data_IF_831026829969
#
_entry.id   IF_831026829969
#
_cell.length_a   1.000
_cell.length_b   1.000
_cell.length_c   1.000
_cell.angle_alpha   90.00
_cell.angle_beta   90.00
_cell.angle_gamma   90.00
#
_symmetry.space_group_name_H-M   'P 1'
#
loop_
_entity.id
_entity.type
_entity.pdbx_description
1 polymer ?
#
# COMPACT_ATOMS: atom_id res chain seq x y z
N UNK A 1 -10.60 -24.16 78.45
CA UNK A 1 -11.52 -25.42 77.94
C UNK A 1 -11.39 -25.31 76.30
N UNK A 2 -11.37 -26.19 75.51
CA UNK A 2 -10.65 -26.19 74.06
C UNK A 2 -11.72 -26.76 73.25
N UNK A 3 -12.70 -25.56 73.07
CA UNK A 3 -13.96 -26.24 71.81
C UNK A 3 -13.12 -26.68 70.62
N UNK A 4 -13.06 -27.05 69.98
CA UNK A 4 -12.63 -27.99 68.43
C UNK A 4 -14.10 -27.60 67.39
N UNK A 5 -13.82 -26.03 66.82
CA UNK A 5 -15.40 -26.39 66.17
C UNK A 5 -14.57 -26.84 64.66
N UNK A 6 -15.62 -28.09 64.36
CA UNK A 6 -15.64 -28.28 62.79
C UNK A 6 -16.56 -27.66 61.86
N UNK A 7 -15.79 -27.02 61.17
CA UNK A 7 -16.40 -26.35 60.13
C UNK A 7 -16.38 -27.24 58.65
N UNK A 8 -17.19 -27.38 57.92
CA UNK A 8 -17.15 -27.52 56.38
C UNK A 8 -16.73 -26.27 55.95
N UNK A 9 -15.97 -26.78 54.37
CA UNK A 9 -15.36 -25.98 53.53
C UNK A 9 -16.09 -24.43 52.92
N UNK A 10 -17.31 -24.40 53.64
CA UNK A 10 -18.02 -23.14 52.48
C UNK A 10 -19.25 -22.49 53.85
N UNK A 11 -18.83 -22.19 54.93
CA UNK A 11 -19.69 -21.41 55.65
C UNK A 11 -19.18 -20.50 56.09
N UNK A 12 -19.35 -19.30 55.97
CA UNK A 12 -18.98 -18.00 56.87
C UNK A 12 -18.58 -18.31 58.17
N UNK A 13 -17.39 -18.04 58.47
CA UNK A 13 -16.81 -17.79 60.28
C UNK A 13 -17.36 -17.05 60.32
N UNK A 14 -17.77 -16.30 61.36
CA UNK A 14 -18.27 -15.12 62.03
C UNK A 14 -17.02 -15.90 63.87
N UNK A 15 -16.47 -15.13 63.91
CA UNK A 15 -15.57 -15.54 65.23
C UNK A 15 -15.60 -14.41 66.18
N UNK A 16 -16.75 -14.24 66.81
CA UNK A 16 -17.12 -13.83 68.56
C UNK A 16 -15.95 -13.38 69.07
N UNK A 17 -15.52 -12.92 69.70
CA UNK A 17 -14.19 -12.81 70.97
C UNK A 17 -14.26 -11.88 71.94
N UNK A 18 -14.42 -12.17 73.24
CA UNK A 18 -14.07 -11.12 73.75
C UNK A 18 -13.19 -10.17 74.62
N UNK A 19 -13.50 -9.05 74.46
CA UNK A 19 -12.54 -7.71 74.65
C UNK A 19 -11.16 -8.36 76.16
N UNK A 20 -10.17 -8.38 75.40
CA UNK A 20 -8.98 -8.73 76.07
C UNK A 20 -8.16 -10.25 75.79
N UNK A 21 -9.06 -11.03 75.31
CA UNK A 21 -8.64 -12.32 74.65
C UNK A 21 -7.68 -12.63 73.26
N UNK A 22 -6.97 -13.21 73.11
CA UNK A 22 -6.08 -14.11 72.19
C UNK A 22 -6.49 -14.97 71.41
N UNK A 23 -7.03 -15.02 70.39
CA UNK A 23 -7.24 -16.40 69.97
C UNK A 23 -6.97 -16.76 68.50
N UNK A 24 -6.00 -17.88 68.73
CA UNK A 24 -5.31 -17.93 67.37
C UNK A 24 -6.21 -19.17 66.87
N UNK A 25 -6.16 -18.85 65.22
CA UNK A 25 -6.79 -20.09 64.16
C UNK A 25 -5.77 -20.84 63.90
N UNK A 26 -5.70 -22.21 63.95
CA UNK A 26 -5.03 -23.07 63.61
C UNK A 26 -5.30 -24.09 62.37
N UNK A 27 -4.81 -24.19 61.14
CA UNK A 27 -5.41 -25.21 59.78
C UNK A 27 -5.96 -24.61 58.77
N UNK A 28 -5.92 -23.22 58.70
CA UNK A 28 -6.71 -22.74 57.49
C UNK A 28 -5.64 -22.61 56.69
N UNK A 29 -5.69 -23.51 55.67
CA UNK A 29 -4.91 -23.32 54.44
C UNK A 29 -6.10 -21.76 53.46
N UNK A 30 -5.56 -21.48 53.56
CA UNK A 30 -5.76 -19.75 52.57
C UNK A 30 -6.25 -20.24 51.45
N UNK A 31 -7.17 -20.69 50.74
CA UNK A 31 -7.59 -20.86 49.55
C UNK A 31 -8.37 -19.70 48.76
N UNK A 32 -7.64 -18.98 48.46
CA UNK A 32 -8.04 -17.78 47.77
C UNK A 32 -8.48 -17.85 46.13
N UNK A 33 -9.15 -18.38 45.92
CA UNK A 33 -9.85 -17.77 44.46
C UNK A 33 -9.63 -17.11 43.74
N UNK A 34 -8.50 -16.71 43.32
CA UNK A 34 -8.19 -15.42 42.77
C UNK A 34 -8.71 -16.00 41.20
N UNK A 35 -9.86 -15.39 40.73
CA UNK A 35 -10.16 -15.31 39.32
C UNK A 35 -9.67 -14.29 38.25
N UNK A 36 -9.23 -14.41 37.23
CA UNK A 36 -9.23 -13.49 36.27
C UNK A 36 -10.09 -13.01 35.41
N UNK A 37 -10.32 -11.84 35.08
CA UNK A 37 -11.11 -11.85 34.12
C UNK A 37 -11.30 -12.77 33.00
N UNK A 38 -12.38 -12.92 31.86
CA UNK A 38 -12.39 -14.45 31.17
C UNK A 38 -11.57 -13.60 29.88
N UNK A 39 -10.99 -14.76 29.60
CA UNK A 39 -9.33 -14.57 28.25
C UNK A 39 -8.44 -13.80 28.58
N UNK A 40 -8.34 -13.54 29.96
CA UNK A 40 -6.88 -13.64 30.50
C UNK A 40 -5.83 -14.49 30.49
N UNK A 41 -4.91 -14.61 30.02
CA UNK A 41 -4.07 -15.72 29.53
C UNK A 41 -2.84 -15.00 30.25
N UNK A 42 -2.86 -13.89 29.85
CA UNK A 42 -0.75 -13.44 29.88
C UNK A 42 -0.49 -12.74 31.28
N UNK A 43 -1.32 -13.51 32.54
CA UNK A 43 -0.79 -13.28 34.03
C UNK A 43 -0.70 -14.23 34.76
N UNK A 44 -0.25 -14.75 35.32
CA UNK A 44 0.03 -15.93 36.53
C UNK A 44 -0.69 -14.64 37.96
N UNK A 45 -1.03 -15.31 38.70
CA UNK A 45 -1.86 -14.80 40.09
C UNK A 45 -1.51 -15.93 41.06
N UNK A 46 -0.30 -15.98 42.22
CA UNK A 46 0.10 -16.67 43.03
C UNK A 46 0.05 -16.16 44.21
N UNK A 47 -0.30 -17.04 45.37
CA UNK A 47 -0.93 -16.58 46.88
C UNK A 47 0.14 -17.14 47.66
N UNK A 48 1.44 -16.72 48.48
CA UNK A 48 2.30 -16.97 49.54
C UNK A 48 1.72 -16.46 50.60
N UNK A 49 2.15 -17.35 51.92
CA UNK A 49 2.43 -16.49 53.38
C UNK A 49 3.92 -17.24 53.67
N UNK A 50 4.35 -15.75 53.99
CA UNK A 50 5.63 -15.55 54.66
C UNK A 50 5.40 -14.41 55.95
N UNK A 51 6.15 -14.80 57.02
CA UNK A 51 6.23 -14.05 58.36
C UNK A 51 4.76 -13.40 58.78
N UNK A 52 4.24 -13.91 58.78
CA UNK A 52 2.26 -13.78 59.17
C UNK A 52 1.83 -12.86 58.15
N UNK A 53 2.05 -12.33 57.13
CA UNK A 53 2.07 -11.26 56.18
C UNK A 53 1.74 -12.47 54.75
N UNK A 54 0.16 -11.83 54.38
CA UNK A 54 -0.52 -12.54 53.13
C UNK A 54 0.24 -11.81 51.68
N UNK A 55 0.46 -12.53 50.84
CA UNK A 55 1.15 -11.69 49.43
C UNK A 55 0.45 -12.30 48.46
N UNK A 56 0.14 -11.07 47.72
CA UNK A 56 -0.36 -11.39 46.54
C UNK A 56 0.82 -11.05 45.36
N UNK A 57 1.04 -12.25 44.92
CA UNK A 57 1.85 -11.73 43.23
C UNK A 57 1.11 -11.73 42.39
N UNK A 58 1.43 -10.70 41.35
CA UNK A 58 0.71 -10.44 40.12
C UNK A 58 2.12 -10.44 39.12
N UNK A 59 2.14 -11.58 38.41
CA UNK A 59 3.61 -11.65 37.54
C UNK A 59 2.61 -11.40 36.09
N UNK A 60 3.12 -10.54 34.74
CA UNK A 60 2.89 -10.90 33.69
C UNK A 60 3.44 -11.85 33.48
N UNK A 61 2.71 -13.03 32.34
CA UNK A 61 3.55 -13.81 31.54
C UNK A 61 4.53 -13.64 30.00
N UNK A 62 5.66 -12.49 30.34
CA UNK A 62 5.96 -12.17 29.74
C UNK A 62 6.86 -13.39 28.74
N UNK A 63 6.37 -14.53 29.06
CA UNK A 63 6.94 -15.45 28.21
C UNK A 63 6.32 -15.96 26.21
N UNK A 64 6.76 -14.23 25.60
CA UNK A 64 7.64 -14.71 24.56
C UNK A 64 7.94 -16.10 25.13
N UNK A 65 7.68 -17.35 24.35
CA UNK A 65 8.03 -18.39 23.74
C UNK A 65 8.65 -18.76 22.92
N UNK A 66 9.71 -18.42 22.99
CA UNK A 66 11.12 -18.49 21.72
C UNK A 66 11.24 -19.31 20.85
N UNK A 67 10.59 -21.07 21.38
CA UNK A 67 10.98 -22.46 20.41
C UNK A 67 10.06 -22.78 19.60
N UNK A 68 9.10 -21.39 19.25
CA UNK A 68 7.97 -21.49 17.50
C UNK A 68 8.10 -20.88 16.96
N UNK A 69 8.54 -19.63 17.52
CA UNK A 69 8.00 -18.17 16.53
C UNK A 69 8.47 -18.47 15.02
N UNK A 70 7.61 -18.47 13.78
CA UNK A 70 7.56 -18.44 13.01
C UNK A 70 6.77 -17.34 11.77
N UNK A 71 7.25 -16.50 10.73
CA UNK A 71 6.27 -15.47 10.24
C UNK A 71 6.94 -14.18 11.13
N UNK A 72 6.02 -13.27 10.69
CA UNK A 72 6.25 -11.70 10.76
C UNK A 72 5.73 -11.39 12.78
N UNK A 73 6.25 -11.05 13.34
CA UNK A 73 6.37 -11.13 14.73
C UNK A 73 6.60 -9.89 15.80
N UNK A 74 6.40 -9.14 16.61
CA UNK A 74 7.00 -8.15 17.28
C UNK A 74 7.69 -8.94 18.83
N UNK A 75 9.00 -8.29 18.94
CA UNK A 75 9.49 -8.52 20.29
C UNK A 75 9.32 -7.67 21.51
N UNK A 76 10.32 -8.01 22.60
CA UNK A 76 10.07 -7.50 23.64
C UNK A 76 10.22 -5.53 23.79
N UNK A 77 10.89 -5.70 22.55
CA UNK A 77 11.52 -4.20 22.33
C UNK A 77 10.53 -3.36 21.31
N UNK A 78 9.14 -4.18 20.70
CA UNK A 78 8.59 -3.41 19.74
C UNK A 78 9.47 -3.29 18.29
N UNK A 79 10.19 -3.77 18.04
CA UNK A 79 10.59 -4.24 16.60
C UNK A 79 10.13 -5.58 15.85
N UNK A 80 9.28 -5.50 14.85
CA UNK A 80 8.62 -6.09 14.28
C UNK A 80 9.71 -7.24 13.34
N UNK A 81 10.07 -8.12 13.81
CA UNK A 81 11.00 -9.64 13.09
C UNK A 81 10.17 -10.52 12.28
N UNK A 82 11.06 -11.01 11.05
CA UNK A 82 10.35 -12.19 10.83
C UNK A 82 11.48 -13.55 11.03
N UNK A 83 10.70 -14.17 11.78
CA UNK A 83 11.43 -15.59 12.41
C UNK A 83 11.22 -16.58 11.66
N UNK A 84 12.07 -17.78 11.67
CA UNK A 84 11.93 -18.87 11.20
C UNK A 84 12.46 -20.01 12.35
N UNK A 85 11.89 -20.96 12.80
CA UNK A 85 12.20 -21.95 14.38
C UNK A 85 12.71 -21.03 15.00
N UNK A 86 12.03 -19.76 15.42
CA UNK A 86 12.52 -19.39 16.61
C UNK A 86 13.35 -18.17 16.86
N UNK A 87 13.94 -18.44 15.62
CA UNK A 87 14.96 -17.12 15.68
C UNK A 87 15.06 -15.73 14.01
N UNK A 88 15.20 -14.96 14.34
CA UNK A 88 15.27 -14.12 13.32
C UNK A 88 15.96 -14.46 12.14
N UNK A 89 15.50 -14.72 10.87
CA UNK A 89 15.93 -14.70 9.89
C UNK A 89 16.28 -13.49 8.83
N UNK A 90 17.75 -13.42 9.58
CA UNK A 90 18.12 -11.53 8.96
C UNK A 90 18.51 -11.88 6.82
N UNK A 91 18.21 -13.34 6.56
CA UNK A 91 18.41 -13.52 5.23
C UNK A 91 17.13 -13.08 4.01
N UNK A 92 16.00 -13.10 5.09
CA UNK A 92 14.49 -12.76 4.74
C UNK A 92 14.52 -11.18 4.32
N UNK A 93 14.60 -10.94 2.96
CA UNK A 93 13.47 -9.30 2.10
C UNK A 93 12.26 -10.11 1.09
N UNK A 94 11.80 -9.30 1.71
CA UNK A 94 10.42 -9.32 1.02
C UNK A 94 9.28 -8.59 1.70
N UNK A 95 7.46 -9.32 1.13
CA UNK A 95 6.22 -8.67 1.77
C UNK A 95 6.33 -10.07 2.94
N UNK A 96 6.05 -10.00 4.47
CA UNK A 96 5.49 -10.77 5.01
C UNK A 96 4.11 -10.16 5.58
N UNK A 97 3.54 -11.43 5.95
CA UNK A 97 1.81 -11.09 6.43
C UNK A 97 1.90 -11.06 7.58
N UNK A 98 0.82 -10.89 8.79
CA UNK A 98 0.83 -11.37 9.74
C UNK A 98 -1.10 -10.77 10.41
N UNK A 99 -1.95 -10.76 11.19
CA UNK A 99 -3.13 -10.06 11.45
C UNK A 99 -3.52 -8.97 11.13
N UNK A 100 -2.12 -8.12 11.20
CA UNK A 100 -2.42 -6.47 10.59
C UNK A 100 -1.93 -5.97 9.96
N UNK A 101 -1.41 -6.79 9.17
CA UNK A 101 -1.50 -6.88 7.32
C UNK A 101 -0.18 -7.32 6.46
N UNK A 102 0.05 -6.51 5.47
CA UNK A 102 1.22 -7.11 4.96
C UNK A 102 2.04 -6.05 5.29
N UNK A 103 3.47 -6.35 5.56
CA UNK A 103 4.62 -5.47 5.78
C UNK A 103 6.52 -5.80 4.70
N UNK A 104 6.86 -4.45 4.36
CA UNK A 104 7.85 -4.67 3.78
C UNK A 104 8.92 -4.56 5.11
N UNK A 105 9.64 -6.48 4.38
CA UNK A 105 10.99 -6.87 5.38
C UNK A 105 12.03 -6.46 4.71
N UNK A 106 13.20 -6.11 5.44
CA UNK A 106 14.82 -6.36 4.98
C UNK A 106 15.77 -6.34 6.18
N UNK A 107 16.20 -7.58 5.48
CA UNK A 107 17.33 -8.21 5.98
C UNK A 107 16.45 -8.59 7.60
N UNK A 108 15.66 -9.17 7.90
CA UNK A 108 14.93 -9.97 8.71
C UNK A 108 13.96 -9.13 9.52
N UNK A 109 14.09 -7.55 9.46
CA UNK A 109 12.69 -6.77 10.56
C UNK A 109 12.26 -5.59 9.38
N UNK A 110 11.35 -5.10 9.93
CA UNK A 110 10.44 -4.55 9.07
C UNK A 110 10.64 -3.26 8.90
N UNK A 111 10.88 -2.74 7.64
CA UNK A 111 11.93 -1.07 7.32
C UNK A 111 10.58 -0.34 7.30
N UNK A 112 10.29 0.17 8.16
CA UNK A 112 9.00 1.81 8.11
C UNK A 112 9.04 2.41 7.26
N UNK A 113 10.64 2.98 6.46
CA UNK A 113 11.32 3.75 5.68
C UNK A 113 10.82 3.78 4.11
N UNK A 114 10.21 2.24 4.05
CA UNK A 114 10.08 2.02 2.83
C UNK A 114 9.13 2.10 1.96
N UNK A 115 9.29 2.65 0.73
CA UNK A 115 7.93 3.35 0.16
C UNK A 115 8.37 2.86 -1.27
N UNK A 116 7.58 2.40 -2.44
CA UNK A 116 7.68 2.06 -3.35
C UNK A 116 7.12 0.10 -3.88
N UNK A 117 7.32 -0.60 -4.66
CA UNK A 117 6.83 -2.00 -4.95
C UNK A 117 7.74 -2.98 -4.67
N UNK A 118 7.25 -3.75 -3.96
CA UNK A 118 7.67 -5.34 -3.59
C UNK A 118 6.76 -6.08 -4.28
N UNK A 119 7.30 -7.69 -4.27
CA UNK A 119 7.09 -8.86 -4.22
C UNK A 119 6.60 -9.69 -3.51
N UNK A 120 5.65 -10.75 -4.17
CA UNK A 120 6.18 -12.01 -2.94
C UNK A 120 5.32 -12.82 -4.63
N UNK A 121 5.01 -14.46 -3.81
CA UNK A 121 4.03 -15.24 -4.76
C UNK A 121 2.74 -14.97 -5.60
N UNK A 122 2.18 -13.68 -5.00
CA UNK A 122 1.08 -13.35 -5.89
C UNK A 122 0.83 -12.07 -6.29
N UNK A 123 2.11 -11.39 -6.56
CA UNK A 123 2.82 -10.55 -7.53
C UNK A 123 3.44 -9.30 -7.10
N UNK A 124 3.17 -7.98 -7.80
CA UNK A 124 4.12 -6.90 -6.57
C UNK A 124 2.83 -5.96 -6.00
N UNK A 125 2.98 -5.34 -5.55
CA UNK A 125 2.12 -4.34 -4.05
C UNK A 125 2.86 -3.21 -3.92
N UNK A 126 2.04 -1.99 -3.85
CA UNK A 126 2.40 -1.36 -3.32
C UNK A 126 2.76 -0.54 -1.79
N UNK A 127 3.73 -0.68 -1.80
CA UNK A 127 4.13 -0.43 -0.01
C UNK A 127 4.25 1.04 0.24
N UNK A 128 3.69 1.91 1.52
CA UNK A 128 3.49 2.87 1.91
C UNK A 128 4.41 2.57 3.60
N UNK A 129 5.42 3.38 3.76
CA UNK A 129 6.11 3.33 4.81
C UNK A 129 6.10 1.99 5.80
N UNK A 130 6.66 1.16 4.82
CA UNK A 130 6.92 -0.25 5.11
C UNK A 130 5.55 -0.94 5.35
N UNK A 131 4.15 -0.82 5.10
CA UNK A 131 3.06 -1.32 4.85
C UNK A 131 2.35 -1.08 3.31
N UNK A 132 1.64 -2.05 3.06
CA UNK A 132 1.00 -2.41 2.12
C UNK A 132 -0.09 -1.76 1.91
N UNK A 133 -0.48 -0.74 0.96
CA UNK A 133 -1.67 0.48 0.91
C UNK A 133 -2.69 -0.11 -0.22
N UNK A 134 -3.33 -0.71 -0.08
CA UNK A 134 -4.52 -1.07 -0.59
C UNK A 134 -5.56 0.03 -1.57
N UNK A 135 -4.81 1.08 -1.02
CA UNK A 135 -5.57 2.73 -1.95
C UNK A 135 -4.95 3.44 -2.59
N UNK A 136 -3.73 2.80 -3.00
CA UNK A 136 -2.85 3.28 -4.02
C UNK A 136 -3.25 2.78 -5.46
N UNK A 137 -3.67 3.95 -6.09
CA UNK A 137 -3.56 3.74 -7.71
C UNK A 137 -2.88 4.90 -8.07
N UNK A 138 -2.06 4.61 -9.12
CA UNK A 138 -1.28 5.45 -9.65
C UNK A 138 0.43 4.68 -9.97
N UNK A 139 1.71 5.85 -10.98
CA UNK A 139 2.59 4.93 -10.95
C UNK A 139 3.46 5.01 -9.39
N UNK A 140 4.19 3.69 -9.39
CA UNK A 140 5.08 3.70 -8.89
C UNK A 140 6.52 3.22 -9.23
N UNK A 141 7.43 2.80 -8.69
CA UNK A 141 8.41 2.35 -8.99
C UNK A 141 8.91 1.46 -8.72
N UNK A 142 10.47 0.89 -9.34
CA UNK A 142 11.36 -0.29 -8.44
C UNK A 142 12.27 0.03 -9.09
N UNK A 143 13.58 -0.75 -9.25
CA UNK A 143 14.88 -1.20 -9.76
C UNK A 143 14.65 -1.29 -11.30
N UNK A 144 13.48 -1.80 -11.43
CA UNK A 144 13.29 -2.36 -12.83
C UNK A 144 12.38 -0.91 -13.65
N UNK A 145 11.57 0.06 -13.37
CA UNK A 145 11.27 0.94 -14.12
C UNK A 145 9.81 1.43 -12.85
N UNK A 146 9.19 2.16 -13.94
CA UNK A 146 7.79 2.30 -13.48
C UNK A 146 6.56 1.75 -14.00
N UNK A 147 5.51 1.39 -12.75
CA UNK A 147 4.56 0.52 -13.27
C UNK A 147 3.05 0.79 -12.89
N UNK A 148 2.01 0.96 -13.74
CA UNK A 148 0.83 1.22 -12.79
C UNK A 148 0.12 0.25 -11.83
N UNK A 149 0.13 0.47 -10.60
CA UNK A 149 -0.77 0.20 -9.28
C UNK A 149 -1.96 0.12 -9.72
N UNK A 150 -3.20 -0.35 -9.63
CA UNK A 150 -4.67 -0.40 -8.88
C UNK A 150 -5.09 -1.05 -8.00
N UNK A 151 -5.25 -0.31 -7.21
CA UNK A 151 -5.49 -0.63 -5.72
C UNK A 151 -4.87 -1.42 -4.76
N UNK A 152 -3.40 -0.94 -5.04
CA UNK A 152 -2.51 -1.17 -4.21
C UNK A 152 -1.48 -2.02 -4.86
N UNK A 153 -1.70 -2.70 -6.50
CA UNK A 153 -1.62 -4.27 -6.50
C UNK A 153 -1.18 -3.59 -8.30
N UNK A 154 0.22 -4.34 -8.57
CA UNK A 154 0.49 -3.74 -10.15
C UNK A 154 -0.69 -4.48 -10.96
N UNK A 155 -0.66 -3.58 -11.80
CA UNK A 155 -1.95 -4.24 -13.03
C UNK A 155 -0.98 -3.90 -14.47
N UNK A 156 -1.07 -5.57 -14.51
CA UNK A 156 -0.39 -5.25 -16.24
C UNK A 156 -0.99 -5.61 -17.27
N UNK A 157 -2.61 -5.47 -16.90
CA UNK A 157 -3.54 -5.09 -17.83
C UNK A 157 -3.65 -3.41 -18.37
N UNK A 158 -3.01 -2.62 -17.66
CA UNK A 158 -3.09 -1.40 -17.73
C UNK A 158 -2.66 -0.61 -18.87
N UNK A 159 -3.19 -0.31 -19.96
CA UNK A 159 -2.82 1.03 -21.23
C UNK A 159 -3.74 2.18 -21.03
N UNK A 160 -2.64 2.72 -21.46
CA UNK A 160 -3.38 4.63 -20.80
C UNK A 160 -2.42 5.50 -20.45
N UNK A 161 -2.92 6.07 -19.96
CA UNK A 161 -2.05 7.49 -19.50
C UNK A 161 -2.57 7.56 -17.85
N UNK A 162 -1.43 7.56 -17.08
CA UNK A 162 -1.50 7.39 -15.84
C UNK A 162 -0.49 8.77 -15.15
N UNK A 163 -0.49 9.38 -14.37
CA UNK A 163 0.19 10.53 -13.53
C UNK A 163 1.05 10.08 -12.01
N UNK A 164 2.12 11.14 -11.97
CA UNK A 164 2.40 11.01 -10.65
C UNK A 164 2.93 12.55 -10.23
N UNK A 165 3.72 12.46 -9.16
CA UNK A 165 4.54 14.05 -8.79
C UNK A 165 5.18 15.13 -10.21
N UNK A 166 5.53 13.64 -11.27
CA UNK A 166 6.59 14.54 -12.18
C UNK A 166 5.55 15.13 -13.75
N UNK A 167 4.44 14.18 -14.09
CA UNK A 167 3.93 14.52 -14.36
C UNK A 167 2.99 13.26 -15.30
N UNK A 168 2.36 12.88 -16.44
CA UNK A 168 1.64 11.94 -17.02
C UNK A 168 2.64 11.34 -18.08
N UNK A 169 2.46 10.49 -17.79
CA UNK A 169 3.30 8.99 -18.40
C UNK A 169 2.37 8.11 -19.27
N UNK A 170 2.75 7.21 -20.63
CA UNK A 170 2.21 6.53 -21.47
C UNK A 170 2.24 4.92 -20.62
N UNK A 171 1.58 4.43 -20.30
CA UNK A 171 1.60 3.08 -19.71
C UNK A 171 0.88 1.99 -20.66
N UNK A 172 1.89 1.16 -21.21
CA UNK A 172 1.41 -0.05 -22.21
C UNK A 172 1.97 -1.02 -20.81
N UNK A 173 0.72 -2.22 -20.79
CA UNK A 173 0.39 -3.64 -20.37
C UNK A 173 1.32 -3.49 -18.54
N UNK A 174 0.89 -2.17 -18.22
CA UNK A 174 1.25 -2.05 -16.71
C UNK A 174 2.47 -1.74 -16.77
N UNK A 175 3.31 -1.39 -17.68
CA UNK A 175 4.77 -0.15 -17.26
C UNK A 175 4.77 0.93 -18.21
N UNK A 176 5.17 1.99 -17.72
CA UNK A 176 5.81 3.17 -18.45
C UNK A 176 6.08 2.90 -20.05
N UNK A 177 6.22 2.87 -21.03
CA UNK A 177 6.80 2.89 -21.99
C UNK A 177 7.12 4.27 -22.84
N UNK A 178 8.54 4.64 -22.11
CA UNK A 178 9.57 5.33 -22.82
C UNK A 178 10.13 5.58 -24.38
N UNK A 179 9.13 4.95 -25.38
CA UNK A 179 9.87 4.33 -26.25
C UNK A 179 8.52 4.84 -27.19
N UNK A 180 7.39 5.51 -26.64
CA UNK A 180 5.67 5.68 -27.11
C UNK A 180 5.81 7.17 -27.26
N UNK A 181 5.56 7.68 -28.96
CA UNK A 181 5.20 8.91 -29.28
C UNK A 181 4.13 8.73 -30.14
N UNK A 182 3.13 9.79 -29.82
CA UNK A 182 1.94 9.81 -30.81
C UNK A 182 0.55 10.30 -29.64
N UNK A 183 -0.40 10.09 -30.43
CA UNK A 183 -1.62 10.54 -29.25
C UNK A 183 -1.79 9.54 -28.34
N UNK A 184 -2.30 9.30 -27.36
CA UNK A 184 -2.94 8.87 -26.05
C UNK A 184 -4.19 9.36 -25.30
N UNK A 185 -5.16 8.97 -25.08
CA UNK A 185 -5.98 9.74 -24.22
C UNK A 185 -6.59 8.53 -22.60
N UNK A 186 -7.44 9.93 -21.80
CA UNK A 186 -7.94 9.88 -20.62
C UNK A 186 -9.43 10.29 -21.01
N UNK A 187 -9.58 10.31 -19.36
CA UNK A 187 -10.64 11.00 -19.04
C UNK A 187 -11.13 12.34 -19.84
N UNK A 188 -9.67 13.19 -19.68
CA UNK A 188 -9.36 14.64 -20.09
C UNK A 188 -9.77 14.81 -21.57
N UNK A 189 -9.13 14.05 -21.94
CA UNK A 189 -9.33 13.91 -23.70
C UNK A 189 -7.48 13.19 -24.44
N UNK A 190 -7.69 13.73 -25.57
CA UNK A 190 -6.20 13.01 -25.96
C UNK A 190 -4.90 14.31 -26.04
N UNK A 191 -3.97 13.24 -25.81
CA UNK A 191 -2.61 14.09 -25.35
C UNK A 191 -1.59 14.20 -26.02
N UNK A 192 -0.78 14.27 -26.60
CA UNK A 192 0.47 14.14 -27.23
C UNK A 192 1.42 13.87 -26.01
N UNK A 193 2.02 12.50 -26.75
CA UNK A 193 3.28 12.01 -26.03
C UNK A 193 4.56 12.06 -26.92
N UNK A 194 5.47 12.47 -25.79
CA UNK A 194 6.91 12.00 -26.55
C UNK A 194 7.79 11.48 -25.75
N UNK A 195 8.33 10.04 -26.22
CA UNK A 195 9.04 9.57 -25.52
C UNK A 195 8.72 9.16 -24.24
N UNK A 196 7.19 8.80 -23.82
CA UNK A 196 6.34 8.33 -22.99
C UNK A 196 5.73 9.30 -21.97
N UNK A 197 6.20 10.63 -22.37
CA UNK A 197 5.97 11.67 -21.12
C UNK A 197 4.72 12.76 -22.24
N UNK A 198 4.01 13.22 -21.48
CA UNK A 198 2.88 13.93 -21.80
C UNK A 198 3.95 15.75 -22.46
N UNK A 199 3.86 15.83 -23.72
CA UNK A 199 4.61 17.13 -24.15
C UNK A 199 3.94 18.23 -24.21
N UNK A 200 3.39 19.07 -23.20
CA UNK A 200 2.51 20.28 -23.45
C UNK A 200 3.28 21.79 -24.58
N UNK A 201 4.19 21.45 -24.69
CA UNK A 201 4.76 22.28 -25.77
C UNK A 201 4.53 21.95 -27.29
N UNK A 202 4.18 20.42 -27.72
CA UNK A 202 3.80 19.90 -28.86
C UNK A 202 2.68 20.82 -29.60
N UNK A 203 2.78 21.86 -30.54
CA UNK A 203 2.15 21.83 -31.55
C UNK A 203 2.07 21.76 -33.09
N UNK A 204 1.01 20.79 -33.74
CA UNK A 204 1.47 20.57 -34.67
C UNK A 204 0.54 18.92 -35.24
N UNK A 205 0.50 18.27 -36.02
CA UNK A 205 0.01 16.83 -36.64
C UNK A 205 0.72 16.33 -35.82
N UNK A 206 -0.03 15.07 -35.07
CA UNK A 206 0.30 14.28 -34.70
C UNK A 206 -0.74 12.70 -34.97
N UNK A 207 -0.33 11.39 -34.63
CA UNK A 207 -1.01 10.49 -35.49
C UNK A 207 -1.51 9.38 -34.17
N UNK A 208 -2.14 8.81 -34.35
CA UNK A 208 -2.34 7.14 -33.67
C UNK A 208 -3.43 6.16 -34.62
N UNK A 209 -4.22 5.35 -34.07
CA UNK A 209 -4.04 4.06 -35.25
C UNK A 209 -5.70 4.65 -35.93
N UNK A 210 -6.08 6.02 -35.39
CA UNK A 210 -7.56 6.90 -36.41
C UNK A 210 -7.05 7.67 -37.14
N UNK A 211 -5.55 7.76 -36.98
CA UNK A 211 -5.66 9.03 -38.30
C UNK A 211 -4.56 10.22 -37.94
N UNK A 212 -4.27 10.81 -38.10
CA UNK A 212 -4.15 12.29 -38.33
C UNK A 212 -4.74 13.29 -37.89
N UNK A 213 -4.07 14.11 -36.36
CA UNK A 213 -5.01 14.80 -35.53
C UNK A 213 -4.07 16.26 -35.55
N UNK A 214 -4.73 17.29 -35.26
CA UNK A 214 -4.03 18.38 -34.51
C UNK A 214 -4.24 18.55 -33.73
N UNK A 215 -3.17 19.31 -33.09
CA UNK A 215 -2.53 19.05 -31.48
C UNK A 215 -2.59 20.64 -31.26
N UNK A 216 -2.95 21.43 -30.30
CA UNK A 216 -2.44 22.26 -29.80
C UNK A 216 -1.88 22.34 -28.30
N UNK A 217 -0.72 23.13 -27.80
CA UNK A 217 -0.23 22.82 -26.24
C UNK A 217 -0.07 21.47 -25.89
N UNK A 218 0.09 20.34 -26.52
CA UNK A 218 -0.18 19.12 -26.18
C UNK A 218 -1.17 18.90 -26.83
N UNK A 219 -2.43 19.12 -26.45
CA UNK A 219 -3.37 18.86 -26.54
C UNK A 219 -4.32 18.54 -27.69
N UNK A 220 -5.05 17.53 -28.41
CA UNK A 220 -5.71 17.56 -29.63
C UNK A 220 -7.18 18.74 -29.93
N UNK A 221 -6.90 19.29 -30.69
CA UNK A 221 -7.91 20.50 -30.91
C UNK A 221 -8.56 20.13 -31.81
N UNK A 222 -10.38 19.67 -31.24
CA UNK A 222 -11.36 19.58 -32.46
C UNK A 222 -11.65 20.64 -33.14
N UNK A 223 -11.33 22.22 -32.38
CA UNK A 223 -12.23 22.94 -33.15
C UNK A 223 -11.43 23.24 -34.20
N UNK A 224 -9.96 22.65 -34.67
CA UNK A 224 -8.88 23.10 -35.75
C UNK A 224 -9.35 22.90 -37.34
N UNK A 225 -9.62 23.52 -37.98
CA UNK A 225 -10.01 23.89 -39.15
C UNK A 225 -9.10 24.59 -39.80
N UNK A 226 -8.30 24.55 -40.64
CA UNK A 226 -6.74 24.51 -41.92
C UNK A 226 -5.94 23.97 -42.05
N UNK A 227 -4.69 24.71 -42.09
CA UNK A 227 -3.64 23.74 -42.82
C UNK A 227 -2.40 23.69 -41.86
N UNK A 228 -1.91 22.18 -41.25
CA UNK A 228 -0.82 22.19 -40.78
C UNK A 228 -0.14 21.27 -40.76
N UNK A 229 1.02 21.31 -40.13
CA UNK A 229 2.24 20.54 -40.89
C UNK A 229 3.05 19.90 -39.73
N UNK A 230 3.54 18.76 -40.59
CA UNK A 230 4.47 17.59 -39.84
C UNK A 230 5.70 17.68 -40.76
N UNK A 231 6.51 16.89 -40.16
CA UNK A 231 7.77 15.81 -41.01
C UNK A 231 7.39 15.72 -42.44
N UNK A 232 6.05 15.15 -42.99
CA UNK A 232 6.00 14.89 -43.95
C UNK A 232 5.14 15.64 -45.25
N UNK A 233 5.37 17.04 -44.68
CA UNK A 233 4.93 18.37 -45.17
C UNK A 233 3.18 18.62 -44.55
N UNK A 234 2.86 19.96 -45.71
CA UNK A 234 1.60 20.39 -45.12
C UNK A 234 0.25 19.70 -45.30
N UNK A 235 -0.77 19.72 -44.70
CA UNK A 235 -2.21 19.01 -44.45
C UNK A 235 -3.18 19.76 -44.05
N UNK A 236 -4.10 19.42 -44.90
CA UNK A 236 -5.43 20.31 -44.42
C UNK A 236 -6.23 19.55 -43.32
N UNK A 237 -6.91 19.84 -42.34
CA UNK A 237 -7.32 19.97 -41.28
C UNK A 237 -8.40 19.68 -41.26
N UNK A 238 -10.03 19.28 -40.80
CA UNK A 238 -11.36 19.66 -40.65
C UNK A 238 -11.32 19.40 -39.42
N UNK A 239 -12.17 19.97 -38.08
CA UNK A 239 -12.37 19.40 -37.16
C UNK A 239 -11.25 18.68 -36.07
N UNK A 240 -10.48 19.32 -35.94
CA UNK A 240 -8.96 18.47 -35.60
C UNK A 240 -8.88 17.32 -36.65
N UNK A 241 -9.13 16.91 -37.74
CA UNK A 241 -8.13 15.64 -37.95
C UNK A 241 -8.27 15.98 -39.81
N UNK A 242 -6.99 15.18 -40.12
CA UNK A 242 -6.66 15.62 -41.12
C UNK A 242 -7.95 14.93 -42.52
N UNK A 243 -8.17 15.60 -43.18
CA UNK A 243 -8.87 15.74 -44.16
C UNK A 243 -8.96 14.90 -45.48
N UNK A 244 -8.42 13.73 -45.91
CA UNK A 244 -7.77 13.10 -47.24
C UNK A 244 -8.65 13.19 -47.92
N UNK A 245 -9.76 13.25 -48.12
CA UNK A 245 -10.82 14.47 -49.09
C UNK A 245 -10.36 15.44 -49.41
N UNK A 246 -10.50 15.79 -48.83
CA UNK A 246 -9.94 17.51 -48.96
C UNK A 246 -9.62 18.17 -50.43
N UNK A 247 -10.23 18.68 -51.40
CA UNK A 247 -9.32 19.27 -52.36
C UNK A 247 -9.84 20.56 -53.11
N UNK A 248 -8.77 21.36 -52.90
CA UNK A 248 -9.02 22.71 -52.98
C UNK A 248 -7.85 23.72 -52.27
N UNK A 249 -8.80 24.65 -52.22
CA UNK A 249 -7.52 25.81 -51.82
C UNK A 249 -7.90 26.35 -50.17
N UNK A 250 -6.26 26.63 -49.66
CA UNK A 250 -6.65 26.70 -48.28
C UNK A 250 -5.90 27.45 -48.15
N UNK A 251 -6.14 28.53 -47.35
CA UNK A 251 -5.38 29.91 -46.41
C UNK A 251 -4.31 29.00 -45.18
N UNK A 252 -3.20 29.65 -45.49
CA UNK A 252 -1.97 30.17 -43.65
C UNK A 252 -1.60 31.67 -44.03
N UNK A 253 -0.69 31.20 -42.84
CA UNK A 253 -0.13 32.66 -42.51
C UNK A 253 0.93 32.85 -43.71
N UNK A 254 1.19 31.76 -44.56
CA UNK A 254 1.82 32.44 -46.09
C UNK A 254 1.82 32.49 -46.79
N UNK A 255 0.36 32.10 -47.04
CA UNK A 255 -0.17 32.42 -48.23
C UNK A 255 -1.43 31.57 -48.71
N UNK A 256 -1.87 31.29 -49.80
CA UNK A 256 -2.97 30.50 -50.46
C UNK A 256 -2.33 29.14 -51.06
N UNK A 257 -2.82 27.76 -50.54
CA UNK A 257 -2.14 26.74 -51.20
C UNK A 257 -3.05 25.96 -51.89
N UNK A 258 -2.96 24.80 -52.73
CA UNK A 258 -3.31 24.30 -53.47
C UNK A 258 -2.99 22.69 -52.48
N UNK A 259 -4.73 22.30 -51.97
CA UNK A 259 -4.18 21.07 -51.69
C UNK A 259 -5.16 20.07 -52.58
N UNK A 260 -4.55 18.74 -52.29
CA UNK A 260 -5.12 17.69 -53.55
C UNK A 260 -4.74 16.41 -52.21
N UNK A 261 -5.81 15.76 -52.15
CA UNK A 261 -6.11 15.05 -51.56
C UNK A 261 -5.54 15.16 -49.72
N UNK A 262 -5.78 16.17 -49.29
CA UNK A 262 -5.67 16.38 -47.79
C UNK A 262 -4.38 16.86 -47.49
N UNK A 263 -3.42 16.83 -48.49
CA UNK A 263 -1.91 17.36 -48.86
C UNK A 263 -1.65 18.44 -49.64
N UNK A 264 -1.17 19.54 -49.28
CA UNK A 264 -0.52 20.47 -49.82
C UNK A 264 0.63 20.25 -51.27
N UNK A 265 0.55 20.45 -52.07
CA UNK A 265 1.49 20.62 -53.47
C UNK A 265 1.65 21.90 -53.80
N UNK A 266 3.25 21.63 -54.43
CA UNK A 266 3.58 22.93 -54.83
C UNK A 266 3.82 22.70 -56.39
#
# INVERSE_FOLDING_TARGET
>A
MIEKFHGRETAEIHLMGKAGESYKVAGLEPVGDIKMADGVTDWTVSVTTEDNTFHINVVKNSAFTPSAQNGLCCDENGVWNYYVNGSVDYNYTGLANNEYGWFYVKNGSVDWSYTGLANNEYGWFYISNGVLDWSYTGLANNEYGWFYVSNGALDWGYTGLANNEYGWFYVKNGSVDWSYTGLANNEYGWFYISNGVLDWSYTGLANNEYGWFYVSDGVLDWGYTGLANNEYGWFYVSNGAVDWSYTGQADNIYGTWNVVNGQVVF
#
